data_IF_661275503911
#
_entry.id   IF_661275503911
#
_cell.length_a   1.000
_cell.length_b   1.000
_cell.length_c   1.000
_cell.angle_alpha   90.00
_cell.angle_beta   90.00
_cell.angle_gamma   90.00
#
_symmetry.space_group_name_H-M   'P 1'
#
loop_
_entity.id
_entity.type
_entity.pdbx_description
1 polymer ?
#
# COMPACT_ATOMS: atom_id res chain seq x y z
N UNK A 1 -8.68 -31.89 27.24
CA UNK A 1 -8.39 -31.79 26.45
C UNK A 1 -8.68 -32.02 24.85
N UNK A 2 -8.99 -31.70 23.50
CA UNK A 2 -9.22 -30.41 23.22
C UNK A 2 -10.31 -30.11 22.31
N UNK A 3 -11.16 -29.84 21.92
CA UNK A 3 -12.32 -29.15 21.03
C UNK A 3 -12.08 -28.91 20.33
N UNK A 4 -10.75 -27.27 20.23
CA UNK A 4 -10.43 -26.84 19.78
C UNK A 4 -9.66 -26.97 18.36
N UNK A 5 -9.20 -28.20 18.40
CA UNK A 5 -8.31 -28.57 16.89
C UNK A 5 -9.53 -28.66 15.83
N UNK A 6 -10.33 -29.60 16.16
CA UNK A 6 -11.51 -29.78 14.97
C UNK A 6 -11.75 -29.06 14.44
N UNK A 7 -12.69 -27.54 15.34
CA UNK A 7 -12.72 -26.87 14.81
C UNK A 7 -12.18 -25.68 13.35
N UNK A 8 -10.76 -25.34 13.81
CA UNK A 8 -10.10 -24.70 12.79
C UNK A 8 -9.24 -25.59 11.55
N UNK A 9 -9.80 -26.75 11.19
CA UNK A 9 -9.67 -27.45 10.19
C UNK A 9 -10.88 -27.43 9.21
N UNK A 10 -12.00 -27.53 9.77
CA UNK A 10 -13.31 -27.17 9.58
C UNK A 10 -13.58 -26.20 8.51
N UNK A 11 -13.03 -24.85 9.43
CA UNK A 11 -12.69 -23.55 8.49
C UNK A 11 -11.91 -23.35 7.53
N UNK A 12 -10.96 -23.78 7.45
CA UNK A 12 -9.50 -24.52 6.32
C UNK A 12 -10.42 -24.97 5.00
N UNK A 13 -10.97 -26.07 5.24
CA UNK A 13 -11.63 -26.79 4.13
C UNK A 13 -12.68 -26.63 3.08
N UNK A 14 -13.61 -25.68 3.92
CA UNK A 14 -14.92 -24.76 3.53
C UNK A 14 -14.45 -23.57 2.59
N UNK A 15 -13.28 -23.20 2.73
CA UNK A 15 -12.65 -22.26 1.88
C UNK A 15 -12.34 -22.79 0.39
N UNK A 16 -12.00 -24.14 0.30
CA UNK A 16 -11.20 -24.93 -0.43
C UNK A 16 -12.56 -25.68 -1.49
N UNK A 17 -13.37 -26.43 -1.41
CA UNK A 17 -14.65 -27.28 -1.48
C UNK A 17 -15.54 -26.59 -2.51
N UNK A 18 -16.08 -24.80 -2.55
CA UNK A 18 -17.05 -24.50 -3.31
C UNK A 18 -16.37 -23.22 -4.35
N UNK A 19 -16.25 -23.92 -5.73
CA UNK A 19 -15.71 -22.86 -6.67
C UNK A 19 -16.69 -21.77 -6.88
N UNK A 20 -17.20 -21.14 -5.70
CA UNK A 20 -18.45 -20.01 -5.92
C UNK A 20 -18.20 -19.64 -4.21
N UNK A 21 -17.13 -18.61 -3.66
CA UNK A 21 -17.45 -18.28 -2.54
C UNK A 21 -16.42 -17.19 -2.53
N UNK A 22 -17.27 -16.16 -2.38
CA UNK A 22 -17.46 -14.67 -1.63
C UNK A 22 -16.35 -14.42 -1.04
N UNK A 23 -14.84 -13.91 -0.60
CA UNK A 23 -13.96 -13.73 0.21
C UNK A 23 -14.18 -13.97 1.50
N UNK A 24 -14.08 -14.53 2.25
CA UNK A 24 -14.68 -14.64 3.79
C UNK A 24 -14.85 -13.24 4.29
N UNK A 25 -15.86 -13.03 4.77
CA UNK A 25 -16.07 -11.82 5.50
C UNK A 25 -15.30 -12.10 6.72
N UNK A 26 -14.32 -11.63 7.30
CA UNK A 26 -13.42 -11.26 8.49
C UNK A 26 -14.53 -10.88 9.75
N UNK A 27 -14.77 -11.37 11.10
CA UNK A 27 -15.48 -11.57 11.93
C UNK A 27 -15.25 -10.02 12.50
N UNK A 28 -15.93 -9.15 12.71
CA UNK A 28 -15.77 -8.03 13.23
C UNK A 28 -14.68 -7.88 14.92
N UNK A 29 -14.92 -8.99 15.32
CA UNK A 29 -14.51 -9.27 16.63
C UNK A 29 -13.09 -9.87 16.83
N UNK A 30 -12.65 -10.49 15.42
CA UNK A 30 -11.11 -10.78 15.45
C UNK A 30 -10.40 -10.16 15.76
N UNK A 31 -9.28 -10.34 16.57
CA UNK A 31 -8.12 -9.01 16.82
C UNK A 31 -7.40 -8.74 15.73
N UNK A 32 -7.00 -7.96 15.27
CA UNK A 32 -6.11 -6.95 13.78
C UNK A 32 -5.29 -7.75 14.00
N UNK A 33 -4.53 -8.31 14.84
CA UNK A 33 -3.56 -8.91 14.45
C UNK A 33 -3.26 -10.47 13.87
N UNK A 34 -4.43 -10.77 14.64
CA UNK A 34 -5.23 -12.22 14.36
C UNK A 34 -5.78 -12.24 12.74
N UNK A 35 -6.53 -11.53 12.20
CA UNK A 35 -6.96 -10.84 11.02
C UNK A 35 -6.47 -10.46 10.01
N UNK A 36 -4.99 -9.90 10.39
CA UNK A 36 -3.88 -10.23 9.34
C UNK A 36 -3.22 -11.17 9.06
N UNK A 37 -2.79 -11.92 10.17
CA UNK A 37 -2.11 -13.50 10.15
C UNK A 37 -3.22 -14.00 8.95
N UNK A 38 -4.90 -14.25 8.92
CA UNK A 38 -5.36 -14.75 8.44
C UNK A 38 -5.53 -14.70 6.98
N UNK A 39 -4.94 -13.48 7.10
CA UNK A 39 -5.47 -12.91 5.51
C UNK A 39 -3.89 -12.80 4.61
N UNK A 40 -3.02 -13.03 5.46
CA UNK A 40 -1.71 -12.77 4.70
C UNK A 40 -0.89 -12.59 5.88
N UNK A 41 0.93 -12.43 6.00
CA UNK A 41 1.48 -12.49 6.60
C UNK A 41 1.44 -11.17 7.50
N UNK A 42 1.73 -11.04 8.82
CA UNK A 42 2.43 -9.85 9.81
C UNK A 42 3.64 -9.86 9.87
N UNK A 43 4.17 -8.99 9.37
CA UNK A 43 5.73 -8.72 9.51
C UNK A 43 6.76 -8.21 10.54
N UNK A 44 5.87 -7.21 11.18
CA UNK A 44 6.95 -6.36 12.26
C UNK A 44 5.54 -5.75 13.60
N UNK A 45 6.14 -5.71 14.43
CA UNK A 45 5.36 -5.15 15.52
C UNK A 45 6.25 -4.21 16.47
N UNK A 46 5.32 -3.04 16.93
CA UNK A 46 6.39 -2.31 18.28
C UNK A 46 5.17 -1.73 18.56
N UNK A 47 5.52 -1.96 19.98
CA UNK A 47 4.22 -1.78 21.14
C UNK A 47 5.28 0.45 21.62
N UNK A 48 4.69 0.89 21.89
CA UNK A 48 5.09 2.12 22.53
C UNK A 48 4.28 2.96 23.41
N UNK A 49 4.91 3.79 23.84
CA UNK A 49 3.97 4.48 25.36
C UNK A 49 2.81 6.02 24.32
N UNK A 50 2.94 6.17 23.66
CA UNK A 50 1.89 7.47 22.86
C UNK A 50 1.00 6.60 22.69
N UNK A 51 -0.15 7.17 22.79
CA UNK A 51 -1.29 6.58 22.93
C UNK A 51 -1.59 6.54 21.62
N UNK A 52 -1.22 7.13 20.73
CA UNK A 52 -1.54 6.72 18.70
C UNK A 52 -0.92 4.70 18.50
N UNK A 53 -1.56 4.56 17.74
CA UNK A 53 -1.18 3.46 16.99
C UNK A 53 -1.46 3.65 15.27
N UNK A 54 -0.47 3.02 14.65
CA UNK A 54 -0.52 2.98 13.16
C UNK A 54 -0.27 1.59 12.40
N UNK A 55 -1.41 1.32 12.00
CA UNK A 55 -1.60 0.15 10.89
C UNK A 55 -0.24 0.68 9.27
N UNK A 56 0.79 0.28 9.00
CA UNK A 56 1.51 0.15 7.82
C UNK A 56 0.96 -0.90 7.39
N UNK A 57 0.90 -0.63 5.95
CA UNK A 57 0.52 -1.82 4.54
C UNK A 57 1.25 -1.08 3.84
N UNK A 58 1.86 -2.23 3.26
CA UNK A 58 2.97 -2.47 2.08
C UNK A 58 1.97 -2.21 0.58
N UNK A 59 2.01 -1.04 0.12
CA UNK A 59 1.57 -1.01 -1.01
C UNK A 59 1.91 -2.00 -2.01
N UNK A 60 1.14 -2.60 -2.82
CA UNK A 60 1.70 -3.53 -3.94
C UNK A 60 1.06 -2.63 -5.37
N UNK A 61 1.78 -1.74 -5.84
CA UNK A 61 1.83 -1.10 -6.98
C UNK A 61 2.41 -2.03 -8.04
N UNK A 62 3.83 -2.61 -7.40
CA UNK A 62 4.33 -3.20 -8.13
C UNK A 62 3.65 -4.83 -8.64
N UNK A 63 3.41 -4.66 -10.19
CA UNK A 63 3.01 -6.36 -10.28
C UNK A 63 4.59 -7.21 -10.45
N UNK A 64 5.33 -7.09 -9.98
CA UNK A 64 6.32 -8.21 -9.00
C UNK A 64 5.89 -9.71 -10.15
N UNK A 65 6.52 -10.13 -10.83
CA UNK A 65 6.59 -11.52 -11.48
C UNK A 65 6.01 -12.37 -10.24
N UNK A 66 6.61 -12.43 -9.27
CA UNK A 66 6.05 -12.89 -8.49
C UNK A 66 4.30 -12.96 -8.17
N UNK A 67 3.77 -11.66 -7.83
CA UNK A 67 2.71 -11.32 -7.74
C UNK A 67 1.70 -12.38 -8.65
N UNK A 68 1.79 -12.54 -9.86
CA UNK A 68 1.40 -13.08 -10.69
C UNK A 68 1.08 -14.88 -10.54
N UNK A 69 2.20 -15.20 -9.80
CA UNK A 69 2.00 -16.27 -9.33
C UNK A 69 1.14 -16.78 -8.06
N UNK A 70 1.07 -16.08 -7.19
CA UNK A 70 -0.06 -16.07 -6.51
C UNK A 70 -1.72 -16.45 -6.69
N UNK A 71 -2.57 -16.95 -5.91
CA UNK A 71 -3.52 -17.90 -6.31
C UNK A 71 -4.06 -16.69 -6.39
N UNK A 72 -4.98 -16.63 -7.29
CA UNK A 72 -6.08 -15.56 -8.02
C UNK A 72 -6.46 -14.97 -6.93
N UNK A 73 -7.59 -15.71 -5.73
CA UNK A 73 -8.22 -14.89 -4.77
C UNK A 73 -7.41 -14.45 -3.64
N UNK A 74 -6.29 -14.87 -3.34
CA UNK A 74 -5.37 -14.33 -2.21
C UNK A 74 -4.34 -13.01 -3.06
N UNK A 75 -4.16 -13.05 -4.73
CA UNK A 75 -3.79 -11.68 -5.48
C UNK A 75 -5.08 -11.00 -4.68
N UNK A 76 -6.24 -10.81 -4.94
CA UNK A 76 -7.31 -10.07 -5.18
C UNK A 76 -7.23 -9.36 -3.85
N UNK A 77 -7.41 -9.84 -2.57
CA UNK A 77 -7.16 -9.88 -1.57
C UNK A 77 -6.45 -8.98 -1.14
N UNK A 78 -4.67 -9.43 -1.30
CA UNK A 78 -3.79 -8.27 -1.31
C UNK A 78 -3.61 -7.22 -2.47
N UNK A 79 -4.03 -7.21 -3.88
CA UNK A 79 -4.08 -6.17 -3.78
C UNK A 79 -5.20 -5.02 -3.91
N UNK A 80 -6.54 -5.72 -3.07
CA UNK A 80 -7.55 -4.65 -2.76
C UNK A 80 -7.29 -3.85 -1.57
N UNK A 81 -6.54 -4.85 -0.56
CA UNK A 81 -6.71 -4.20 1.07
C UNK A 81 -7.54 -4.22 1.61
N UNK A 82 -8.78 -3.97 0.95
CA UNK A 82 -10.08 -4.12 1.12
C UNK A 82 -10.76 -4.71 2.72
N UNK A 83 -10.33 -5.93 2.69
CA UNK A 83 -10.99 -6.53 4.06
C UNK A 83 -10.50 -5.87 5.19
N UNK A 84 -9.03 -5.93 4.87
CA UNK A 84 -7.80 -5.21 6.02
C UNK A 84 -8.26 -3.74 6.02
N UNK A 85 -8.68 -3.43 5.23
CA UNK A 85 -8.84 -1.80 5.60
C UNK A 85 -10.56 -2.09 6.41
N UNK A 86 -11.63 -2.62 5.89
CA UNK A 86 -12.71 -2.64 6.17
C UNK A 86 -12.27 -3.52 8.29
N UNK A 87 -11.54 -4.72 8.39
CA UNK A 87 -11.58 -4.94 9.84
C UNK A 87 -11.01 -4.16 10.17
N UNK A 88 -10.31 -2.97 10.40
CA UNK A 88 -9.57 -1.86 11.11
C UNK A 88 -10.19 -0.52 11.26
N UNK A 89 -11.57 -0.65 10.55
CA UNK A 89 -12.04 0.37 10.36
C UNK A 89 -13.37 -0.40 11.34
N UNK A 90 -13.43 -1.72 11.87
CA UNK A 90 -14.03 -2.37 12.81
C UNK A 90 -13.30 -1.56 14.44
N UNK A 91 -12.13 -1.55 14.08
CA UNK A 91 -10.78 -0.92 15.19
C UNK A 91 -11.46 0.15 15.47
N UNK A 92 -11.92 1.20 15.09
CA UNK A 92 -12.07 2.33 14.91
C UNK A 92 -10.76 3.07 14.62
N UNK A 93 -9.86 2.51 13.59
CA UNK A 93 -9.26 3.27 12.22
C UNK A 93 -9.66 4.20 11.24
N UNK A 94 -9.60 5.75 11.44
CA UNK A 94 -10.31 6.32 10.84
C UNK A 94 -9.80 7.08 9.90
N UNK A 95 -8.75 6.99 9.60
CA UNK A 95 -7.51 7.88 8.90
C UNK A 95 -6.51 7.19 8.32
N UNK A 96 -6.56 7.29 7.12
CA UNK A 96 -5.87 6.55 6.02
C UNK A 96 -4.66 7.58 5.19
N UNK A 97 -3.35 7.49 5.15
CA UNK A 97 -2.61 8.24 4.70
C UNK A 97 -2.20 7.53 3.15
N UNK A 98 -1.91 8.05 2.41
CA UNK A 98 -1.19 7.53 0.67
C UNK A 98 -0.75 8.11 0.30
N UNK A 99 0.27 7.11 -0.41
CA UNK A 99 1.44 8.35 -1.45
C UNK A 99 0.61 9.44 -2.27
N UNK A 100 0.09 10.29 -1.92
CA UNK A 100 -0.94 11.51 -2.37
C UNK A 100 -0.17 12.45 -2.15
N UNK A 101 0.06 13.94 -2.88
CA UNK A 101 -0.22 15.02 -2.37
C UNK A 101 -0.49 15.63 -1.13
N UNK A 102 0.39 16.27 -0.69
CA UNK A 102 -0.28 16.64 0.58
C UNK A 102 -1.68 17.01 0.78
N UNK A 103 -3.14 16.48 1.66
CA UNK A 103 -3.90 17.15 1.72
C UNK A 103 -5.02 16.10 1.95
N UNK A 104 -6.50 16.54 1.97
CA UNK A 104 -7.77 15.92 2.18
C UNK A 104 -7.60 15.14 0.43
N UNK A 105 -8.08 14.37 0.28
CA UNK A 105 -8.64 13.37 -0.66
C UNK A 105 -9.87 13.85 -0.59
N UNK A 106 -10.76 14.80 -0.45
CA UNK A 106 -12.00 14.91 -0.96
C UNK A 106 -12.60 15.26 -2.41
N UNK A 107 -13.85 15.02 -2.63
CA UNK A 107 -14.31 15.34 -4.46
C UNK A 107 -14.65 16.46 -4.50
N UNK A 108 -13.74 17.59 -5.02
CA UNK A 108 -13.80 19.09 -5.15
C UNK A 108 -13.45 19.11 -6.68
N UNK A 109 -14.00 20.04 -7.39
CA UNK A 109 -13.98 20.53 -8.93
C UNK A 109 -12.89 19.96 -9.56
N UNK A 110 -11.72 19.85 -9.26
CA UNK A 110 -10.49 19.76 -9.65
C UNK A 110 -10.18 18.12 -9.91
N UNK A 111 -10.50 17.76 -8.71
CA UNK A 111 -10.57 15.71 -8.33
C UNK A 111 -12.18 15.16 -8.93
N UNK A 112 -13.10 16.12 -9.79
CA UNK A 112 -13.94 14.98 -9.86
C UNK A 112 -13.94 14.43 -11.21
N UNK A 113 -13.17 14.84 -11.86
CA UNK A 113 -12.80 13.36 -13.46
C UNK A 113 -11.96 12.07 -12.51
N UNK A 114 -11.59 12.46 -11.81
CA UNK A 114 -10.77 11.10 -10.99
C UNK A 114 -11.91 10.49 -10.04
N UNK A 115 -12.44 10.77 -9.34
CA UNK A 115 -13.65 10.55 -8.72
C UNK A 115 -14.69 10.21 -9.95
N UNK A 116 -15.12 10.49 -11.04
CA UNK A 116 -16.01 10.07 -12.28
C UNK A 116 -15.23 8.64 -12.47
N UNK A 117 -14.30 8.55 -12.47
CA UNK A 117 -13.61 7.61 -13.77
C UNK A 117 -13.60 6.41 -11.88
N UNK A 118 -12.96 6.66 -11.01
CA UNK A 118 -13.31 5.72 -10.04
C UNK A 118 -14.71 4.90 -10.08
N UNK A 119 -16.20 6.13 -9.89
CA UNK A 119 -16.86 5.39 -9.81
C UNK A 119 -17.25 4.45 -11.07
N UNK A 120 -16.94 4.92 -12.25
CA UNK A 120 -17.69 4.22 -13.66
C UNK A 120 -16.79 3.00 -13.62
N UNK A 121 -15.44 2.74 -13.13
CA UNK A 121 -15.17 1.50 -13.21
C UNK A 121 -14.84 0.37 -11.78
N UNK A 122 -15.60 1.12 -10.52
CA UNK A 122 -16.20 0.47 -9.64
C UNK A 122 -17.18 -0.08 -10.18
N UNK A 123 -18.54 -0.02 -10.85
CA UNK A 123 -19.72 -0.45 -11.04
C UNK A 123 -19.54 -0.57 -12.06
N UNK A 124 -20.25 -1.65 -12.49
CA UNK A 124 -21.37 -2.70 -12.41
C UNK A 124 -20.27 -4.05 -11.48
N UNK A 125 -18.85 -4.12 -11.63
CA UNK A 125 -17.91 -5.16 -11.53
C UNK A 125 -16.80 -4.72 -10.62
N UNK A 126 -15.94 -3.57 -10.43
CA UNK A 126 -14.87 -3.28 -9.79
C UNK A 126 -13.71 -3.92 -10.53
N UNK A 127 -13.26 -3.11 -11.15
CA UNK A 127 -12.30 -3.36 -12.04
C UNK A 127 -11.02 -2.30 -11.73
N UNK A 128 -11.07 -1.71 -11.07
CA UNK A 128 -9.86 -0.57 -10.37
C UNK A 128 -9.02 -1.13 -9.90
N UNK A 129 -8.61 -2.58 -9.45
CA UNK A 129 -7.74 -3.68 -8.86
C UNK A 129 -7.11 -3.37 -9.92
N UNK A 130 -7.12 -3.45 -11.24
CA UNK A 130 -6.55 -3.28 -12.61
C UNK A 130 -5.03 -1.83 -12.96
N UNK A 131 -5.53 -1.11 -12.09
CA UNK A 131 -5.25 0.22 -12.17
C UNK A 131 -4.61 1.00 -10.97
N UNK A 132 -4.19 0.50 -9.71
CA UNK A 132 -3.05 0.79 -8.80
C UNK A 132 -3.73 2.31 -8.28
N UNK A 133 -3.51 3.45 -8.49
CA UNK A 133 -3.11 4.35 -9.06
C UNK A 133 -4.55 5.15 -8.14
N UNK A 134 -5.56 4.59 -8.67
CA UNK A 134 -7.06 4.78 -7.74
C UNK A 134 -7.39 4.36 -6.17
N UNK A 135 -6.74 3.61 -5.56
CA UNK A 135 -7.04 2.42 -4.40
C UNK A 135 -7.53 3.48 -3.69
N UNK A 136 -6.10 4.83 -3.12
CA UNK A 136 -6.88 5.83 -2.49
C UNK A 136 -8.34 6.24 -2.57
N UNK A 137 -8.92 6.90 -4.02
CA UNK A 137 -9.85 7.43 -3.95
C UNK A 137 -11.09 6.39 -4.02
N UNK A 138 -10.76 5.37 -4.22
CA UNK A 138 -11.68 4.08 -4.25
C UNK A 138 -12.24 3.99 -2.58
N UNK A 139 -11.53 3.87 -1.93
CA UNK A 139 -11.52 4.16 -0.21
C UNK A 139 -12.75 4.72 0.18
N UNK A 140 -12.03 6.37 -0.13
CA UNK A 140 -12.98 7.29 0.15
C UNK A 140 -14.71 7.20 -0.10
N UNK A 141 -14.50 6.66 -1.75
CA UNK A 141 -16.09 6.52 -1.94
C UNK A 141 -16.47 5.13 -1.28
N UNK A 142 -15.63 4.10 -0.64
CA UNK A 142 -16.43 2.93 -0.31
C UNK A 142 -17.03 3.08 1.42
N UNK A 143 -16.17 3.76 1.80
CA UNK A 143 -16.36 4.32 3.06
C UNK A 143 -16.29 5.21 3.73
N UNK A 144 -17.66 5.89 3.82
CA UNK A 144 -17.69 7.37 4.29
C UNK A 144 -17.30 7.85 5.65
N UNK A 145 -16.84 6.86 6.43
CA UNK A 145 -16.47 7.08 7.67
C UNK A 145 -15.07 7.26 8.03
N UNK A 146 -14.70 6.99 6.81
CA UNK A 146 -12.58 6.20 6.56
C UNK A 146 -12.61 8.33 6.08
N UNK A 147 -11.45 8.89 6.26
CA UNK A 147 -11.00 10.26 6.08
C UNK A 147 -9.24 9.57 5.31
N UNK A 148 -9.47 10.15 3.66
CA UNK A 148 -8.25 9.49 2.97
C UNK A 148 -7.28 10.74 2.67
N UNK A 149 -6.58 10.62 3.24
CA UNK A 149 -5.32 11.49 2.94
C UNK A 149 -4.20 11.39 1.95
N UNK A 150 -3.63 12.23 1.54
CA UNK A 150 -2.18 12.30 1.36
C UNK A 150 -1.33 12.84 2.05
N UNK A 151 -0.07 11.97 2.16
CA UNK A 151 0.78 12.21 3.07
C UNK A 151 2.10 13.10 2.06
N UNK A 152 2.36 12.69 1.16
CA UNK A 152 3.46 12.55 0.29
C UNK A 152 3.65 14.43 0.54
N UNK A 153 5.38 14.92 1.14
CA UNK A 153 5.92 16.33 0.79
C UNK A 153 6.06 16.68 -0.68
N UNK A 154 5.31 17.78 -1.30
CA UNK A 154 5.35 18.22 -2.17
C UNK A 154 6.74 18.62 -2.96
N UNK A 155 7.59 19.36 -1.96
CA UNK A 155 8.96 18.95 -2.37
C UNK A 155 9.62 18.19 -2.92
N UNK A 156 9.65 17.25 -1.84
CA UNK A 156 10.35 15.97 -2.32
C UNK A 156 9.84 15.24 -3.68
N UNK A 157 8.22 15.32 -3.80
CA UNK A 157 7.55 14.96 -4.96
C UNK A 157 8.33 15.49 -6.13
N UNK A 158 8.27 16.74 -6.18
CA UNK A 158 8.48 17.80 -6.78
C UNK A 158 10.22 17.40 -7.35
N UNK A 159 10.96 17.29 -6.81
CA UNK A 159 12.17 16.68 -6.66
C UNK A 159 12.16 15.37 -7.65
N UNK A 160 11.78 14.45 -7.20
CA UNK A 160 11.77 12.83 -7.94
C UNK A 160 10.92 13.30 -9.40
N UNK A 161 10.10 13.93 -9.98
CA UNK A 161 9.39 14.42 -10.79
C UNK A 161 10.54 14.67 -11.95
N UNK A 162 11.25 15.82 -11.20
CA UNK A 162 12.66 16.33 -12.14
C UNK A 162 13.62 15.15 -12.58
N UNK A 163 13.77 14.36 -11.49
CA UNK A 163 14.58 13.16 -11.51
C UNK A 163 14.11 11.83 -12.65
N UNK A 164 12.87 11.88 -12.48
CA UNK A 164 12.38 11.07 -13.40
C UNK A 164 12.05 11.36 -14.91
N UNK A 165 11.62 12.50 -14.95
CA UNK A 165 11.58 13.40 -16.24
C UNK A 165 13.06 13.63 -17.14
N UNK A 166 14.37 13.46 -16.15
CA UNK A 166 15.42 13.34 -16.54
C UNK A 166 15.96 11.93 -17.10
N UNK A 167 15.70 10.84 -16.05
CA UNK A 167 15.93 9.51 -16.54
C UNK A 167 15.63 9.22 -17.74
N UNK A 168 13.67 9.56 -17.76
CA UNK A 168 12.92 8.95 -18.98
C UNK A 168 13.64 9.70 -20.48
N UNK A 169 13.93 10.98 -20.25
CA UNK A 169 14.79 11.82 -21.40
C UNK A 169 15.65 10.83 -21.78
N UNK A 170 16.64 11.35 -21.15
CA UNK A 170 18.12 10.32 -21.06
C UNK A 170 18.23 8.91 -21.61
N UNK A 171 17.56 8.10 -21.62
CA UNK A 171 17.15 7.18 -21.57
C UNK A 171 16.40 6.97 -22.97
N UNK A 172 15.85 7.91 -23.34
CA UNK A 172 15.35 8.04 -24.86
C UNK A 172 16.00 8.58 -25.50
N UNK A 173 16.69 9.38 -25.01
CA UNK A 173 18.09 9.90 -26.18
C UNK A 173 19.08 8.45 -26.39
N UNK A 174 19.38 8.19 -25.52
CA UNK A 174 20.37 6.86 -25.17
C UNK A 174 19.86 5.93 -26.31
N UNK A 175 18.89 5.81 -26.77
CA UNK A 175 18.01 4.67 -27.59
C UNK A 175 18.01 4.59 -29.01
N UNK A 176 18.48 6.21 -29.57
CA UNK A 176 18.35 6.68 -30.72
C UNK A 176 19.12 6.05 -31.15
N UNK A 177 19.03 5.32 -33.10
CA UNK A 177 20.20 4.75 -33.21
C UNK A 177 20.87 5.28 -34.05
N UNK A 178 20.73 6.72 -34.09
CA UNK A 178 21.81 7.45 -34.86
C UNK A 178 22.78 7.90 -34.24
N UNK A 179 23.37 7.87 -32.63
CA UNK A 179 23.80 8.42 -31.82
C UNK A 179 25.54 7.76 -31.67
N UNK A 180 26.52 8.45 -31.89
CA UNK A 180 27.29 8.03 -31.41
C UNK A 180 27.87 7.45 -30.03
N UNK A 181 29.04 5.98 -29.93
CA UNK A 181 28.82 5.70 -28.71
C UNK A 181 29.15 6.56 -27.67
N UNK A 182 29.82 7.69 -27.75
CA UNK A 182 30.03 8.22 -26.68
C UNK A 182 29.19 9.51 -25.87
N UNK A 183 28.14 9.77 -27.25
CA UNK A 183 27.01 10.77 -26.73
C UNK A 183 26.03 9.48 -25.79
N UNK A 184 25.94 8.06 -26.59
CA UNK A 184 25.19 7.34 -25.94
C UNK A 184 25.66 6.72 -24.87
N UNK A 185 26.97 6.55 -24.66
CA UNK A 185 27.13 6.48 -22.89
C UNK A 185 27.28 7.58 -21.98
N UNK A 186 27.05 8.92 -22.42
CA UNK A 186 27.05 10.36 -21.73
C UNK A 186 25.42 9.87 -21.25
N UNK A 187 24.49 10.06 -21.85
CA UNK A 187 23.33 10.31 -21.43
C UNK A 187 23.02 8.75 -20.83
N UNK A 188 23.40 7.19 -20.67
CA UNK A 188 22.88 6.41 -19.97
C UNK A 188 23.99 7.36 -18.70
N UNK A 189 24.95 7.73 -18.55
CA UNK A 189 25.20 8.26 -17.29
C UNK A 189 24.20 9.28 -16.69
N UNK A 190 24.02 9.86 -17.39
CA UNK A 190 22.59 11.16 -17.14
C UNK A 190 21.75 10.12 -16.61
N UNK A 191 20.90 9.36 -17.14
CA UNK A 191 19.69 8.65 -16.58
C UNK A 191 20.33 7.82 -15.27
N UNK A 192 21.59 7.09 -15.16
CA UNK A 192 21.60 6.56 -13.72
C UNK A 192 22.01 7.41 -12.35
N UNK A 193 23.19 8.82 -13.02
CA UNK A 193 22.46 9.76 -12.05
C UNK A 193 21.00 10.28 -11.53
N UNK A 194 20.48 10.21 -12.34
CA UNK A 194 19.03 10.85 -12.25
C UNK A 194 18.34 9.27 -11.15
N UNK A 195 18.56 7.82 -11.84
CA UNK A 195 17.89 6.80 -11.21
C UNK A 195 18.66 7.24 -9.52
N UNK A 196 19.88 7.37 -9.26
CA UNK A 196 20.32 7.50 -7.86
C UNK A 196 20.03 8.38 -6.98
N UNK A 197 19.39 9.73 -7.54
CA UNK A 197 18.51 10.94 -7.17
C UNK A 197 17.48 10.57 -6.84
N UNK A 198 16.70 9.76 -7.63
CA UNK A 198 15.18 9.29 -7.05
C UNK A 198 15.75 8.19 -5.95
N UNK A 199 16.83 7.14 -5.68
CA UNK A 199 16.99 6.09 -4.73
C UNK A 199 17.41 6.78 -3.45
N UNK A 200 18.31 7.88 -3.69
CA UNK A 200 18.05 8.91 -2.23
C UNK A 200 17.37 9.80 -1.67
N UNK A 201 16.18 9.83 -2.13
CA UNK A 201 14.91 10.66 -1.69
C UNK A 201 14.12 9.60 -1.17
N UNK A 202 13.72 8.25 -1.03
CA UNK A 202 13.21 6.96 -0.77
C UNK A 202 12.74 7.47 0.47
N UNK A 203 14.14 7.43 1.69
CA UNK A 203 13.91 7.24 2.96
C UNK A 203 13.30 9.11 3.45
N UNK A 204 13.77 9.95 3.00
CA UNK A 204 13.01 11.34 3.07
C UNK A 204 11.49 11.02 2.99
N UNK A 205 10.89 10.18 2.12
CA UNK A 205 9.56 10.14 1.74
C UNK A 205 9.04 9.11 2.64
N UNK A 206 9.46 8.31 2.51
CA UNK A 206 9.16 7.76 3.48
C UNK A 206 9.27 8.04 5.75
N UNK A 207 10.42 9.33 5.72
CA UNK A 207 10.10 10.01 6.83
C UNK A 207 8.95 11.19 7.06
N UNK A 208 8.81 11.61 5.93
CA UNK A 208 7.79 12.90 5.50
C UNK A 208 6.35 12.40 5.68
N UNK A 209 6.03 11.00 4.45
CA UNK A 209 4.25 10.75 4.83
C UNK A 209 4.26 10.12 6.62
N UNK A 210 5.00 9.29 7.25
CA UNK A 210 5.13 9.16 8.75
C UNK A 210 5.13 10.38 9.53
N UNK A 211 5.40 11.62 9.71
CA UNK A 211 5.50 13.04 10.14
C UNK A 211 4.24 13.74 9.52
N UNK A 212 3.70 13.74 8.67
CA UNK A 212 2.33 13.92 7.89
C UNK A 212 1.10 13.43 8.46
N UNK A 213 1.11 12.26 8.08
CA UNK A 213 0.29 11.40 9.31
C UNK A 213 -0.15 11.48 10.30
N UNK A 214 0.70 11.68 10.96
CA UNK A 214 0.70 12.23 12.68
C UNK A 214 0.04 13.21 12.76
N UNK A 215 0.51 14.32 11.87
CA UNK A 215 -0.16 15.49 11.82
C UNK A 215 -1.37 15.70 11.90
N UNK A 216 -1.94 14.70 10.68
CA UNK A 216 -3.21 14.46 10.40
C UNK A 216 -4.04 13.70 11.82
N UNK A 217 -3.54 12.99 12.14
CA UNK A 217 -4.11 12.42 13.43
C UNK A 217 -4.48 13.69 14.55
N UNK A 218 -3.37 14.13 14.81
CA UNK A 218 -3.51 15.69 15.78
C UNK A 218 -4.56 16.40 15.46
N UNK A 219 -4.62 16.72 14.01
CA UNK A 219 -5.38 17.75 13.58
C UNK A 219 -6.92 17.27 13.73
N UNK A 220 -6.68 16.02 13.45
CA UNK A 220 -8.70 15.38 13.66
C UNK A 220 -8.25 14.53 14.51
N UNK A 221 -7.83 15.00 15.61
CA UNK A 221 -8.13 14.22 16.98
C UNK A 221 -8.36 13.01 16.79
N UNK A 222 -7.45 12.03 16.15
CA UNK A 222 -7.55 10.79 16.30
C UNK A 222 -5.98 10.27 16.69
N UNK A 223 -6.50 9.36 17.41
CA UNK A 223 -5.62 7.89 17.64
C UNK A 223 -4.69 7.19 16.74
N UNK A 224 -5.65 6.64 15.77
CA UNK A 224 -5.58 5.01 15.35
C UNK A 224 -5.55 5.74 13.60
N UNK A 225 -4.25 4.75 13.12
CA UNK A 225 -4.42 5.61 11.40
C UNK A 225 -3.97 4.33 10.54
N UNK A 226 -4.07 4.37 9.35
CA UNK A 226 -3.41 3.62 8.71
C UNK A 226 -2.68 4.11 7.50
N UNK A 227 -1.28 3.16 7.02
CA UNK A 227 -0.37 4.45 6.20
C UNK A 227 -0.27 3.43 5.24
N UNK A 228 -0.36 3.65 3.72
CA UNK A 228 0.01 3.15 2.85
C UNK A 228 1.25 3.47 2.48
N UNK A 229 2.03 2.68 1.91
CA UNK A 229 3.32 3.12 1.07
C UNK A 229 4.01 2.13 0.56
N UNK A 230 4.64 2.67 -0.71
CA UNK A 230 5.57 1.87 -1.42
C UNK A 230 7.15 0.86 -0.56
N UNK A 231 6.90 0.09 -0.47
CA UNK A 231 7.98 -0.90 0.24
C UNK A 231 9.13 -0.77 0.65
N UNK A 232 9.28 0.37 -0.38
CA UNK A 232 11.40 0.61 -0.06
C UNK A 232 10.77 2.23 0.94
N UNK A 233 10.02 3.10 1.19
CA UNK A 233 9.55 3.89 2.21
C UNK A 233 9.29 3.06 3.83
N UNK A 234 8.75 2.12 3.79
CA UNK A 234 8.34 1.82 5.08
C UNK A 234 9.83 1.64 6.25
N UNK A 235 11.19 1.36 5.80
CA UNK A 235 11.73 1.23 6.84
C UNK A 235 11.96 2.48 7.78
N UNK A 236 12.16 3.69 6.56
CA UNK A 236 12.32 5.25 7.36
C UNK A 236 11.21 5.77 8.07
N UNK A 237 9.70 5.69 7.26
CA UNK A 237 8.55 5.51 8.60
C UNK A 237 7.97 4.63 9.52
N UNK A 238 9.19 3.69 9.67
CA UNK A 238 9.20 2.99 11.33
C UNK A 238 10.03 3.81 12.11
N UNK A 239 11.44 3.91 11.44
CA UNK A 239 12.44 4.56 12.16
C UNK A 239 11.02 6.06 13.32
N UNK A 240 10.60 6.70 12.36
CA UNK A 240 10.13 8.01 12.82
C UNK A 240 8.63 7.63 14.23
N UNK A 241 7.90 5.79 13.91
CA UNK A 241 7.12 5.74 14.79
C UNK A 241 7.86 5.59 16.12
N UNK A 242 8.90 4.83 15.81
CA UNK A 242 9.88 4.50 16.60
C UNK A 242 10.64 5.53 18.17
N UNK A 243 10.83 6.55 16.84
CA UNK A 243 11.62 7.81 17.66
C UNK A 243 10.27 8.25 18.65
N UNK A 244 9.57 8.18 17.86
CA UNK A 244 8.57 8.84 18.72
C UNK A 244 7.56 7.78 19.93
N UNK A 245 8.64 6.92 20.10
CA UNK A 245 7.60 5.83 20.80
C UNK A 245 6.02 5.49 20.70
N UNK A 246 5.43 5.75 18.96
CA UNK A 246 4.15 5.38 18.93
C UNK A 246 4.13 3.81 18.48
N UNK A 247 3.17 3.38 18.82
CA UNK A 247 2.75 1.80 18.72
C UNK A 247 2.19 1.37 16.96
N UNK A 248 2.93 0.11 16.65
CA UNK A 248 2.90 0.30 15.44
C UNK A 248 2.50 -1.71 15.07
N UNK A 249 2.33 -1.78 13.39
CA UNK A 249 1.89 -3.29 13.13
C UNK A 249 2.46 -2.81 11.27
N UNK A 250 2.84 -3.86 10.97
CA UNK A 250 3.23 -3.76 9.91
C UNK A 250 2.50 -4.97 9.05
N UNK A 251 1.75 -4.76 8.11
CA UNK A 251 1.26 -5.82 6.70
C UNK A 251 2.07 -5.86 5.90
N UNK A 252 3.18 -6.94 5.45
CA UNK A 252 3.30 -6.88 4.01
C UNK A 252 3.11 -8.47 3.77
N UNK A 253 2.21 -7.74 2.57
CA UNK A 253 2.08 -8.80 1.58
C UNK A 253 3.36 -9.98 0.95
N UNK A 254 4.01 -10.78 1.65
CA UNK A 254 5.55 -11.45 0.79
C UNK A 254 5.12 -12.13 -0.37
N UNK A 255 5.93 -11.61 -1.40
CA UNK A 255 5.88 -12.80 -2.82
C UNK A 255 6.16 -14.31 -1.98
N UNK A 256 5.30 -15.09 -2.49
CA UNK A 256 5.38 -16.59 -2.18
C UNK A 256 6.37 -16.85 -3.74
N UNK A 257 7.85 -16.70 -3.36
CA UNK A 257 8.54 -17.41 -4.57
C UNK A 257 9.20 -18.53 -3.28
N UNK A 258 8.37 -19.79 -3.56
CA UNK A 258 8.28 -21.00 -2.80
C UNK A 258 7.60 -21.91 -1.98
N UNK A 259 6.48 -22.40 -2.94
CA UNK A 259 6.50 -23.87 -2.83
C UNK A 259 7.17 -24.67 -3.74
N UNK A 260 8.30 -25.56 -3.09
CA UNK A 260 8.74 -26.61 -3.94
C UNK A 260 7.47 -27.79 -3.64
N UNK A 261 6.67 -28.28 -4.22
CA UNK A 261 5.99 -29.40 -3.88
C UNK A 261 4.95 -29.21 -3.55
N UNK A 262 3.78 -29.14 -4.32
CA UNK A 262 2.51 -29.85 -4.05
C UNK A 262 2.07 -30.66 -5.42
N UNK A 263 3.03 -32.07 -5.55
CA UNK A 263 2.48 -32.80 -6.27
C UNK A 263 0.89 -33.45 -6.28
N UNK A 264 0.76 -33.52 -7.13
CA UNK A 264 -0.99 -34.21 -7.63
C UNK A 264 -1.35 -35.51 -7.12
#
# INVERSE_FOLDING_TARGET
MSCHHRLLSLVFVFVSLLGCTTAPDLPKDVDPVRAMSLLGEHANHFEGKDPRRILVIMDRHSASPGFRRVRLQLRRIQREHRLLVENFLGHGYRVLGCEYPFGPLEETEDTAREYRIVRTWMFPKDTLDEYGVFQPLRFQLMYPELRVWGVEDPTLHEKDRKSWETYVAETARARRKDQSETDRAAHLAGAARAARDLNRNVSARGRAAALNLLKVLDRLGRKRGILILGGAHIPAALEVFRQRDISYDVYRSHHYDEHPDVED
#
